data_IF_061980584958
#
_entry.id   IF_061980584958
#
_cell.length_a   1.000
_cell.length_b   1.000
_cell.length_c   1.000
_cell.angle_alpha   90.00
_cell.angle_beta   90.00
_cell.angle_gamma   90.00
#
_symmetry.space_group_name_H-M   'P 1'
#
loop_
_entity.id
_entity.type
_entity.pdbx_description
1 polymer ?
#
# COMPACT_ATOMS: atom_id res chain seq x y z
N UNK A 1 33.56 -117.98 -129.42
CA UNK A 1 34.90 -116.75 -130.38
C UNK A 1 35.09 -116.05 -128.99
N UNK A 2 36.65 -116.02 -128.96
CA UNK A 2 37.36 -115.01 -128.16
C UNK A 2 37.34 -113.00 -128.45
N UNK A 3 38.21 -112.14 -127.74
CA UNK A 3 39.20 -112.48 -126.55
C UNK A 3 38.94 -111.10 -125.79
N UNK A 4 39.79 -110.83 -124.89
CA UNK A 4 40.41 -111.02 -123.47
C UNK A 4 40.83 -109.50 -122.88
N UNK A 5 41.28 -109.83 -121.32
CA UNK A 5 41.99 -109.30 -120.70
C UNK A 5 42.50 -107.53 -120.41
N UNK A 6 42.54 -107.04 -119.14
CA UNK A 6 43.10 -106.81 -118.61
C UNK A 6 43.09 -104.84 -118.17
N UNK A 7 43.37 -104.83 -117.16
CA UNK A 7 44.04 -104.02 -115.67
C UNK A 7 43.32 -102.12 -115.26
N UNK A 8 43.05 -101.84 -114.77
CA UNK A 8 42.26 -100.48 -114.13
C UNK A 8 42.41 -100.15 -112.82
N UNK A 9 43.56 -100.46 -111.78
CA UNK A 9 43.64 -100.25 -110.76
C UNK A 9 44.67 -99.44 -109.88
N UNK A 10 45.12 -98.64 -110.44
CA UNK A 10 46.11 -97.80 -110.12
C UNK A 10 45.74 -95.91 -109.88
N UNK A 11 45.04 -95.21 -109.99
CA UNK A 11 44.65 -93.86 -110.25
C UNK A 11 44.11 -93.25 -109.00
N UNK A 12 43.36 -93.72 -107.86
CA UNK A 12 42.46 -93.58 -107.16
C UNK A 12 43.42 -93.33 -105.54
N UNK A 13 44.69 -94.31 -105.58
CA UNK A 13 45.49 -94.01 -104.71
C UNK A 13 46.52 -92.92 -104.76
N UNK A 14 46.98 -92.43 -105.89
CA UNK A 14 48.13 -91.41 -106.44
C UNK A 14 47.23 -89.89 -105.57
N UNK A 15 46.29 -89.89 -105.95
CA UNK A 15 45.43 -88.61 -105.35
C UNK A 15 45.49 -87.98 -104.25
N UNK A 16 44.97 -88.95 -103.22
CA UNK A 16 45.39 -89.18 -101.76
C UNK A 16 46.14 -88.91 -101.19
N UNK A 17 47.44 -89.57 -101.92
CA UNK A 17 48.75 -89.04 -101.63
C UNK A 17 48.82 -87.79 -101.87
N UNK A 18 48.87 -87.29 -102.90
CA UNK A 18 49.17 -86.07 -103.62
C UNK A 18 48.25 -84.53 -102.73
N UNK A 19 47.23 -85.36 -102.74
CA UNK A 19 46.52 -84.26 -101.80
C UNK A 19 46.94 -84.08 -100.00
N UNK A 20 47.77 -85.55 -99.47
CA UNK A 20 48.28 -85.56 -98.19
C UNK A 20 49.92 -84.86 -98.53
N UNK A 21 50.46 -85.10 -99.58
CA UNK A 21 51.58 -84.23 -99.79
C UNK A 21 51.69 -82.52 -100.09
N UNK A 22 50.56 -82.57 -100.39
CA UNK A 22 50.12 -80.76 -100.45
C UNK A 22 49.96 -80.25 -98.97
N UNK A 23 49.21 -81.36 -98.23
CA UNK A 23 48.63 -80.49 -97.05
C UNK A 23 49.67 -80.81 -96.13
N UNK A 24 50.72 -81.94 -96.11
CA UNK A 24 51.97 -82.13 -95.13
C UNK A 24 52.88 -80.93 -95.91
N UNK A 25 53.18 -80.22 -97.15
CA UNK A 25 53.76 -79.23 -97.69
C UNK A 25 53.22 -77.60 -96.62
N UNK A 26 51.91 -78.05 -96.89
CA UNK A 26 51.12 -76.33 -96.26
C UNK A 26 51.37 -76.28 -94.76
N UNK A 27 51.50 -77.67 -94.08
CA UNK A 27 51.93 -77.69 -92.69
C UNK A 27 53.51 -77.58 -92.39
N UNK A 28 54.36 -77.97 -93.16
CA UNK A 28 55.71 -77.62 -93.46
C UNK A 28 56.05 -76.30 -93.89
N UNK A 29 54.96 -76.02 -94.89
CA UNK A 29 55.51 -74.38 -94.78
C UNK A 29 54.73 -73.20 -93.90
N UNK A 30 54.20 -74.20 -93.23
CA UNK A 30 53.50 -73.15 -91.83
C UNK A 30 54.27 -73.33 -90.85
N UNK A 31 55.56 -74.01 -90.84
CA UNK A 31 57.34 -73.82 -90.36
C UNK A 31 56.48 -73.63 -88.59
N UNK A 32 56.66 -74.44 -88.09
CA UNK A 32 56.44 -75.10 -87.14
C UNK A 32 54.88 -75.19 -86.27
N UNK A 33 54.28 -76.51 -86.36
CA UNK A 33 53.50 -76.98 -85.62
C UNK A 33 53.67 -76.66 -83.94
N UNK A 34 55.11 -76.73 -83.63
CA UNK A 34 54.87 -76.44 -82.26
C UNK A 34 56.14 -75.91 -81.96
N UNK A 35 56.12 -74.63 -80.91
CA UNK A 35 56.71 -73.94 -80.64
C UNK A 35 57.92 -74.47 -80.10
N UNK A 36 59.54 -74.13 -80.63
CA UNK A 36 60.99 -74.84 -79.66
C UNK A 36 60.76 -74.45 -78.45
N UNK A 37 60.78 -75.58 -77.48
CA UNK A 37 61.12 -76.16 -76.37
C UNK A 37 61.44 -74.78 -74.91
N UNK A 38 62.45 -73.92 -76.04
CA UNK A 38 63.22 -73.01 -75.03
C UNK A 38 62.28 -71.58 -75.06
N UNK A 39 61.84 -71.21 -76.23
CA UNK A 39 60.67 -70.22 -76.45
C UNK A 39 59.19 -70.38 -75.42
N UNK A 40 59.07 -71.69 -75.48
CA UNK A 40 57.96 -71.86 -74.01
C UNK A 40 58.26 -71.67 -72.93
N UNK A 41 59.80 -71.91 -72.36
CA UNK A 41 60.22 -72.30 -71.19
C UNK A 41 60.09 -70.39 -70.74
N UNK A 42 60.59 -69.50 -71.96
CA UNK A 42 60.49 -68.01 -71.91
C UNK A 42 59.43 -67.47 -71.57
N UNK A 43 58.42 -68.09 -72.50
CA UNK A 43 57.05 -67.47 -71.98
C UNK A 43 56.54 -67.55 -71.01
N UNK A 44 56.79 -68.82 -70.17
CA UNK A 44 56.83 -69.46 -68.97
C UNK A 44 57.10 -68.74 -67.80
N UNK A 45 58.20 -68.60 -68.08
CA UNK A 45 58.96 -67.50 -66.78
C UNK A 45 58.36 -66.36 -66.85
N UNK A 46 58.24 -65.60 -68.00
CA UNK A 46 57.88 -64.22 -67.72
C UNK A 46 56.55 -64.36 -67.57
N UNK A 47 55.78 -65.26 -68.04
CA UNK A 47 54.03 -65.65 -67.12
C UNK A 47 54.35 -65.81 -65.76
N UNK A 48 55.01 -66.52 -65.16
CA UNK A 48 55.17 -66.65 -63.69
C UNK A 48 56.03 -65.55 -63.14
N UNK A 49 56.64 -64.61 -63.38
CA UNK A 49 57.50 -63.70 -63.29
C UNK A 49 56.65 -62.55 -63.09
N UNK A 50 55.44 -62.18 -63.90
CA UNK A 50 54.51 -61.30 -64.12
C UNK A 50 53.18 -61.66 -63.07
N UNK A 51 53.12 -63.15 -62.98
CA UNK A 51 52.31 -63.73 -62.13
C UNK A 51 52.36 -63.11 -60.73
N UNK A 52 53.92 -63.28 -59.90
CA UNK A 52 54.47 -63.15 -59.24
C UNK A 52 54.23 -61.81 -58.85
N UNK A 53 54.96 -60.56 -59.73
CA UNK A 53 54.58 -59.11 -59.53
C UNK A 53 53.15 -58.85 -59.22
N UNK A 54 52.42 -59.27 -60.61
CA UNK A 54 50.93 -59.14 -59.81
C UNK A 54 50.33 -59.32 -58.61
N UNK A 55 50.56 -60.47 -57.99
CA UNK A 55 50.44 -61.37 -56.43
C UNK A 55 50.91 -60.20 -55.40
N UNK A 56 52.16 -59.75 -55.69
CA UNK A 56 53.22 -58.63 -54.76
C UNK A 56 51.51 -57.43 -54.89
N UNK A 57 51.79 -56.88 -55.97
CA UNK A 57 51.25 -55.44 -55.97
C UNK A 57 49.64 -55.94 -55.82
N UNK A 58 48.54 -56.79 -55.90
CA UNK A 58 47.30 -57.42 -55.32
C UNK A 58 47.80 -57.15 -53.84
N UNK A 59 48.55 -57.67 -53.23
CA UNK A 59 49.12 -58.13 -51.81
C UNK A 59 48.99 -56.54 -50.89
N UNK A 60 50.24 -55.64 -52.05
CA UNK A 60 50.38 -54.05 -51.73
C UNK A 60 49.08 -53.46 -51.23
N UNK A 61 48.42 -53.21 -52.27
CA UNK A 61 46.66 -52.94 -52.54
C UNK A 61 45.54 -53.02 -51.47
N UNK A 62 45.87 -54.72 -51.48
CA UNK A 62 45.07 -54.77 -50.02
C UNK A 62 45.43 -54.15 -48.23
N UNK A 63 46.84 -54.31 -48.42
CA UNK A 63 47.22 -53.48 -47.07
C UNK A 63 46.74 -52.25 -47.10
N UNK A 64 46.60 -51.33 -48.23
CA UNK A 64 46.53 -49.73 -48.57
C UNK A 64 44.99 -49.43 -48.62
N UNK A 65 44.24 -50.80 -48.74
CA UNK A 65 42.67 -50.68 -49.00
C UNK A 65 42.08 -50.98 -47.51
N UNK A 66 42.92 -52.24 -46.32
CA UNK A 66 42.48 -52.53 -45.01
C UNK A 66 43.27 -50.69 -43.92
N UNK A 67 44.10 -49.93 -44.11
CA UNK A 67 44.49 -48.75 -43.92
C UNK A 67 43.48 -47.99 -43.79
N UNK A 68 43.04 -48.30 -45.25
CA UNK A 68 42.34 -46.74 -45.42
C UNK A 68 40.63 -47.23 -45.15
N UNK A 69 40.44 -48.33 -44.74
CA UNK A 69 39.14 -48.86 -44.07
C UNK A 69 39.00 -48.52 -42.47
N UNK A 70 40.15 -48.56 -41.98
CA UNK A 70 40.61 -48.49 -40.58
C UNK A 70 40.61 -46.85 -40.17
N UNK A 71 41.08 -45.74 -41.22
CA UNK A 71 41.15 -45.14 -41.13
C UNK A 71 39.29 -44.49 -41.25
N UNK A 72 38.87 -44.76 -42.13
CA UNK A 72 37.07 -44.49 -42.25
C UNK A 72 36.54 -44.47 -41.18
N UNK A 73 36.46 -45.87 -40.80
CA UNK A 73 36.37 -46.17 -39.53
C UNK A 73 36.45 -45.29 -38.16
N UNK A 74 37.62 -44.90 -38.10
CA UNK A 74 38.01 -43.79 -37.01
C UNK A 74 37.52 -42.37 -37.22
N UNK A 75 37.31 -42.05 -38.67
CA UNK A 75 36.80 -41.17 -39.11
C UNK A 75 35.23 -41.33 -38.58
N UNK A 76 34.53 -42.10 -38.67
CA UNK A 76 32.88 -42.00 -38.55
C UNK A 76 33.03 -42.21 -36.88
N UNK A 77 33.60 -42.83 -35.99
CA UNK A 77 33.59 -42.65 -34.67
C UNK A 77 33.87 -41.38 -34.22
N UNK A 78 34.80 -40.79 -34.69
CA UNK A 78 34.61 -39.25 -34.34
C UNK A 78 34.04 -38.41 -34.92
N UNK A 79 33.05 -38.72 -35.85
CA UNK A 79 31.82 -37.81 -36.21
C UNK A 79 30.80 -37.74 -35.12
N UNK A 80 31.02 -39.26 -34.79
CA UNK A 80 29.40 -39.80 -33.44
C UNK A 80 30.63 -38.91 -32.29
N UNK A 81 31.46 -38.94 -31.68
CA UNK A 81 32.08 -38.02 -30.90
C UNK A 81 31.74 -36.92 -30.43
N UNK A 82 32.29 -36.01 -31.74
CA UNK A 82 31.72 -34.94 -32.00
C UNK A 82 30.12 -34.68 -32.35
N UNK A 83 29.42 -35.40 -32.00
CA UNK A 83 28.03 -35.39 -32.76
C UNK A 83 27.81 -35.09 -31.30
N UNK A 84 28.06 -35.89 -30.60
CA UNK A 84 28.20 -36.25 -28.72
C UNK A 84 28.26 -35.15 -28.07
N UNK A 85 29.48 -34.38 -28.61
CA UNK A 85 30.23 -33.29 -27.61
C UNK A 85 28.78 -32.17 -27.80
N UNK A 86 28.72 -32.22 -29.07
CA UNK A 86 27.71 -30.50 -30.13
C UNK A 86 26.41 -30.67 -29.43
N UNK A 87 25.92 -31.71 -28.83
CA UNK A 87 24.49 -32.19 -28.31
C UNK A 87 25.07 -31.68 -26.53
N UNK A 88 26.08 -32.40 -25.94
CA UNK A 88 25.89 -31.67 -24.59
C UNK A 88 26.27 -30.36 -24.26
N UNK A 89 27.30 -29.62 -25.07
CA UNK A 89 27.10 -28.43 -25.58
C UNK A 89 25.56 -27.12 -25.47
N UNK A 90 24.91 -28.00 -26.68
CA UNK A 90 24.14 -27.26 -26.46
C UNK A 90 23.23 -27.17 -25.71
N UNK A 91 22.99 -28.50 -24.88
CA UNK A 91 22.12 -28.74 -23.45
C UNK A 91 23.08 -28.01 -22.17
N UNK A 92 23.90 -27.81 -21.98
CA UNK A 92 24.69 -26.97 -21.13
C UNK A 92 24.26 -25.70 -21.52
N UNK A 93 24.59 -25.42 -22.75
CA UNK A 93 23.95 -23.72 -23.40
C UNK A 93 22.68 -23.04 -23.00
N UNK A 94 21.80 -24.61 -22.90
CA UNK A 94 20.42 -24.15 -22.67
C UNK A 94 19.91 -24.29 -20.93
N UNK A 95 20.77 -24.88 -20.21
CA UNK A 95 20.91 -24.73 -19.15
C UNK A 95 21.28 -23.63 -18.50
N UNK A 96 22.34 -22.79 -18.72
CA UNK A 96 22.97 -21.59 -18.33
C UNK A 96 21.96 -20.53 -18.99
N UNK A 97 21.32 -20.48 -20.28
CA UNK A 97 19.99 -19.15 -20.64
C UNK A 97 19.27 -19.29 -19.19
N UNK A 98 18.54 -20.78 -18.95
CA UNK A 98 17.60 -20.68 -17.43
C UNK A 98 18.28 -20.09 -16.67
N UNK A 99 18.98 -20.67 -16.51
CA UNK A 99 19.66 -20.10 -14.91
C UNK A 99 19.96 -18.46 -15.33
N UNK A 100 20.17 -18.02 -16.30
CA UNK A 100 20.40 -16.23 -16.21
C UNK A 100 19.23 -15.74 -16.13
N UNK A 101 18.00 -16.28 -17.24
CA UNK A 101 16.57 -15.34 -17.04
C UNK A 101 16.23 -15.72 -15.57
N UNK A 102 16.37 -17.10 -15.20
CA UNK A 102 15.81 -17.02 -13.53
C UNK A 102 16.76 -16.15 -12.44
N UNK A 103 17.79 -15.86 -12.59
CA UNK A 103 18.61 -15.09 -12.22
C UNK A 103 18.26 -13.30 -12.21
N UNK A 104 17.71 -13.29 -13.51
CA UNK A 104 17.53 -11.86 -14.04
C UNK A 104 15.92 -11.30 -13.09
N UNK A 105 15.04 -12.53 -13.31
CA UNK A 105 13.77 -12.43 -12.70
C UNK A 105 13.47 -12.18 -11.00
N UNK A 106 14.78 -13.16 -10.72
CA UNK A 106 14.97 -12.69 -8.89
C UNK A 106 15.78 -11.56 -8.61
N UNK A 107 16.43 -10.95 -9.25
CA UNK A 107 16.65 -9.57 -8.97
C UNK A 107 15.68 -8.73 -9.69
N UNK A 108 14.77 -8.60 -10.41
CA UNK A 108 13.79 -7.54 -10.81
C UNK A 108 12.62 -7.92 -9.42
N UNK A 109 12.33 -8.99 -9.08
CA UNK A 109 11.49 -9.42 -8.34
C UNK A 109 12.08 -8.46 -6.62
N UNK A 110 13.35 -8.63 -6.35
CA UNK A 110 13.86 -8.26 -5.16
C UNK A 110 13.59 -6.59 -5.44
N UNK A 111 14.10 -6.01 -6.84
CA UNK A 111 14.08 -4.71 -6.82
C UNK A 111 13.07 -4.39 -6.24
N UNK A 112 11.53 -5.05 -7.05
CA UNK A 112 10.37 -4.26 -6.91
C UNK A 112 9.98 -4.44 -5.06
N UNK A 113 10.15 -5.53 -4.53
CA UNK A 113 10.17 -5.60 -2.95
C UNK A 113 10.84 -4.69 -2.59
N UNK A 114 12.23 -4.30 -2.86
CA UNK A 114 12.65 -3.16 -2.04
C UNK A 114 12.09 -1.61 -2.59
N UNK A 115 11.41 -1.10 -4.15
CA UNK A 115 10.82 -0.50 -4.01
C UNK A 115 9.77 -0.08 -3.44
N UNK A 116 8.51 -1.39 -3.21
CA UNK A 116 7.57 -1.41 -2.12
C UNK A 116 7.67 -0.64 -0.75
N UNK A 117 9.17 -1.39 -0.02
CA UNK A 117 9.56 -1.13 1.26
C UNK A 117 10.06 0.39 0.98
N UNK A 118 10.60 1.02 0.32
CA UNK A 118 10.97 2.24 -0.26
C UNK A 118 9.59 3.24 0.27
N UNK A 119 8.63 2.87 -0.44
CA UNK A 119 7.54 3.57 -0.78
C UNK A 119 6.19 3.59 0.55
N UNK A 120 6.87 2.56 1.35
CA UNK A 120 6.18 2.34 2.63
C UNK A 120 6.58 2.82 3.68
N UNK A 121 8.35 3.25 3.84
CA UNK A 121 8.87 4.17 4.76
C UNK A 121 8.16 5.18 4.57
N UNK A 122 8.53 6.03 2.92
CA UNK A 122 7.96 7.17 2.88
C UNK A 122 6.89 7.47 3.37
N UNK A 123 5.62 7.01 3.43
CA UNK A 123 4.50 6.94 3.51
C UNK A 123 4.21 7.09 5.33
N UNK A 124 4.87 5.99 6.03
CA UNK A 124 5.02 6.35 7.26
C UNK A 124 5.76 7.19 7.81
N UNK A 125 6.76 7.58 7.32
CA UNK A 125 7.34 9.03 7.75
C UNK A 125 6.80 10.40 7.64
N UNK A 126 5.59 10.19 6.45
CA UNK A 126 5.26 11.31 6.38
C UNK A 126 3.73 11.38 6.92
N UNK A 127 2.91 10.09 7.58
CA UNK A 127 2.24 10.34 8.66
C UNK A 127 2.62 10.66 9.61
N UNK A 128 4.24 10.07 10.58
CA UNK A 128 4.57 10.21 11.30
C UNK A 128 4.49 11.86 11.25
N UNK A 129 5.07 12.64 10.48
CA UNK A 129 5.45 13.95 10.66
C UNK A 129 3.89 14.90 10.11
N UNK A 130 2.74 14.39 9.49
CA UNK A 130 1.04 14.64 9.85
C UNK A 130 1.05 14.55 11.48
N UNK A 131 0.97 13.57 12.10
CA UNK A 131 0.65 13.91 13.54
C UNK A 131 1.64 14.15 14.56
N UNK A 132 2.42 14.54 14.44
CA UNK A 132 3.68 15.21 14.70
C UNK A 132 3.15 17.09 14.24
N UNK A 133 2.40 17.81 13.62
CA UNK A 133 1.76 18.88 13.10
C UNK A 133 0.69 18.92 14.00
N UNK A 134 -0.08 17.79 14.03
CA UNK A 134 -1.70 17.77 14.27
C UNK A 134 -1.02 18.04 16.30
N UNK A 135 -0.34 17.38 16.55
CA UNK A 135 -0.07 17.57 18.06
C UNK A 135 0.30 19.02 18.30
N UNK A 136 1.42 19.62 17.39
CA UNK A 136 2.51 20.82 17.53
C UNK A 136 0.55 21.59 17.65
N UNK A 137 0.10 21.41 16.17
CA UNK A 137 -1.23 22.60 16.27
C UNK A 137 -1.82 22.72 17.66
N UNK A 138 -2.70 21.86 18.22
CA UNK A 138 -3.57 21.23 19.47
C UNK A 138 -2.66 22.02 20.91
N UNK A 139 -1.49 21.89 20.92
CA UNK A 139 -0.55 22.64 21.78
C UNK A 139 -0.57 23.86 21.47
N UNK A 140 -0.56 24.52 20.24
CA UNK A 140 -0.73 25.85 19.84
C UNK A 140 -2.12 26.26 20.32
N UNK A 141 -3.26 25.82 19.84
CA UNK A 141 -4.38 25.99 20.14
C UNK A 141 -5.25 26.00 21.45
N UNK A 142 -4.47 24.97 22.81
CA UNK A 142 -4.43 25.27 24.30
C UNK A 142 -3.56 26.13 24.61
N UNK A 143 -2.74 26.57 24.17
CA UNK A 143 -2.04 27.62 24.74
C UNK A 143 -2.29 29.12 24.68
N UNK A 144 -3.31 29.57 23.40
CA UNK A 144 -3.90 30.61 22.95
C UNK A 144 -5.22 30.31 23.90
N UNK A 145 -5.70 29.28 24.05
CA UNK A 145 -7.00 29.07 25.07
C UNK A 145 -6.73 29.73 26.60
N UNK A 146 -5.34 29.17 26.86
CA UNK A 146 -4.74 29.78 28.41
C UNK A 146 -4.65 31.30 28.63
N UNK A 147 -4.01 32.27 27.36
CA UNK A 147 -3.39 33.25 27.09
C UNK A 147 -4.76 34.09 27.07
N UNK A 148 -5.71 33.45 26.80
CA UNK A 148 -7.08 33.97 26.70
C UNK A 148 -8.06 34.37 28.03
N UNK A 149 -7.77 32.91 28.49
CA UNK A 149 -8.06 33.30 30.22
C UNK A 149 -7.86 33.16 31.25
N UNK A 150 -6.23 33.64 31.30
CA UNK A 150 -5.20 34.66 32.18
C UNK A 150 -5.62 36.07 31.10
N UNK A 151 -5.62 36.50 30.27
CA UNK A 151 -6.06 37.71 29.69
C UNK A 151 -7.71 38.20 30.91
N UNK A 152 -8.76 37.66 30.39
CA UNK A 152 -9.73 37.81 31.11
C UNK A 152 -9.72 38.05 32.44
N UNK A 153 -8.24 36.80 33.69
CA UNK A 153 -8.88 36.85 34.88
C UNK A 153 -7.87 38.20 35.00
N UNK A 154 -6.86 38.40 34.32
CA UNK A 154 -5.97 39.92 34.90
C UNK A 154 -7.09 41.20 34.43
N UNK A 155 -8.29 41.07 33.41
CA UNK A 155 -9.29 42.10 33.48
C UNK A 155 -10.29 42.15 34.46
N UNK A 156 -10.93 40.92 34.74
CA UNK A 156 -11.54 41.04 35.97
C UNK A 156 -11.02 42.03 37.26
N UNK A 157 -9.64 40.97 37.40
CA UNK A 157 -8.85 41.31 38.66
C UNK A 157 -8.47 42.91 38.80
N UNK A 158 -8.11 44.22 37.36
CA UNK A 158 -8.03 45.01 37.38
C UNK A 158 -9.52 45.72 37.35
N UNK A 159 -10.69 45.55 37.05
CA UNK A 159 -11.38 45.84 37.40
C UNK A 159 -12.29 46.10 38.72
N UNK A 160 -12.15 45.03 39.20
CA UNK A 160 -12.61 44.23 40.41
C UNK A 160 -11.76 44.02 41.78
N UNK A 161 -10.71 44.68 41.80
CA UNK A 161 -9.35 44.42 42.10
C UNK A 161 -10.07 44.98 43.92
N UNK A 162 -9.32 44.01 44.82
CA UNK A 162 -9.63 44.23 46.56
C UNK A 162 -9.62 45.86 46.89
N UNK A 163 -8.58 46.77 46.32
CA UNK A 163 -8.40 47.75 46.54
C UNK A 163 -9.59 48.74 45.71
N UNK A 164 -10.20 48.69 45.09
CA UNK A 164 -10.73 49.02 44.13
C UNK A 164 -12.09 49.04 44.88
N UNK A 165 -12.60 47.42 44.83
CA UNK A 165 -13.55 47.46 45.83
C UNK A 165 -13.61 48.02 47.38
N UNK A 166 -12.57 47.85 48.06
CA UNK A 166 -12.42 48.35 49.51
C UNK A 166 -12.83 49.92 49.54
N UNK A 167 -12.47 50.90 47.86
CA UNK A 167 -12.66 52.22 47.77
C UNK A 167 -13.97 52.34 47.81
N UNK A 168 -14.40 51.61 46.80
CA UNK A 168 -16.19 51.38 46.77
C UNK A 168 -16.99 51.50 47.56
N UNK A 169 -16.88 50.43 48.63
CA UNK A 169 -16.75 50.38 50.13
C UNK A 169 -17.21 51.60 50.97
N UNK A 170 -15.98 51.72 50.87
CA UNK A 170 -15.65 53.14 51.56
C UNK A 170 -16.37 54.75 51.33
N UNK A 171 -16.09 54.49 50.08
CA UNK A 171 -17.27 55.27 49.52
C UNK A 171 -19.04 55.56 49.90
N UNK A 172 -19.81 53.98 49.77
CA UNK A 172 -20.94 54.01 50.04
C UNK A 172 -21.19 53.75 51.50
N UNK A 173 -20.18 53.20 52.52
CA UNK A 173 -20.25 53.85 53.64
C UNK A 173 -20.18 55.59 53.83
N UNK A 174 -19.20 55.94 53.73
CA UNK A 174 -19.24 57.20 54.10
C UNK A 174 -21.02 58.21 53.73
N UNK A 175 -21.26 57.57 52.23
CA UNK A 175 -22.82 58.01 51.83
C UNK A 175 -23.94 57.78 52.58
N UNK A 176 -23.73 56.45 53.11
CA UNK A 176 -25.07 55.88 54.05
C UNK A 176 -25.07 56.73 55.46
N UNK A 177 -23.26 57.14 56.06
CA UNK A 177 -23.34 57.76 57.24
C UNK A 177 -24.31 58.64 57.12
N UNK A 178 -24.11 59.96 55.63
CA UNK A 178 -24.10 61.23 55.52
C UNK A 178 -26.01 60.83 55.55
N UNK A 179 -26.45 59.83 54.50
CA UNK A 179 -28.04 59.73 54.74
C UNK A 179 -28.35 59.72 56.12
N UNK A 180 -27.95 59.27 56.65
CA UNK A 180 -28.35 58.46 57.94
C UNK A 180 -28.26 59.84 59.06
N UNK A 181 -27.52 60.85 58.90
CA UNK A 181 -27.34 62.10 59.58
C UNK A 181 -28.71 63.37 58.73
N UNK A 182 -28.90 62.88 57.35
CA UNK A 182 -29.85 63.59 57.53
C UNK A 182 -31.70 63.06 58.15
N UNK A 183 -31.87 61.76 57.94
CA UNK A 183 -32.64 61.29 58.01
C UNK A 183 -32.93 61.23 59.63
N UNK A 184 -31.69 61.27 60.20
CA UNK A 184 -31.92 61.69 62.03
C UNK A 184 -32.67 62.90 62.08
N UNK A 185 -32.09 63.85 61.31
CA UNK A 185 -32.30 65.68 61.39
C UNK A 185 -33.97 65.58 60.66
N UNK A 186 -34.09 65.04 59.89
CA UNK A 186 -35.26 65.34 59.43
C UNK A 186 -36.47 64.52 60.43
N UNK A 187 -36.22 63.73 61.01
CA UNK A 187 -37.07 62.69 62.14
C UNK A 187 -37.08 63.96 63.49
N UNK A 188 -36.31 64.47 63.73
CA UNK A 188 -36.17 65.39 64.52
C UNK A 188 -37.08 66.84 64.15
N UNK A 189 -36.91 67.29 63.23
CA UNK A 189 -38.05 68.13 62.47
C UNK A 189 -39.22 67.58 62.51
N UNK A 190 -39.58 66.38 61.93
CA UNK A 190 -40.88 65.91 61.96
C UNK A 190 -41.37 65.96 63.54
N UNK A 191 -40.62 65.59 64.85
CA UNK A 191 -41.52 65.44 65.79
C UNK A 191 -41.84 66.58 66.68
N UNK A 192 -40.59 67.58 66.13
CA UNK A 192 -40.63 69.37 66.47
C UNK A 192 -42.00 69.89 65.64
N UNK A 193 -42.77 69.34 64.98
CA UNK A 193 -43.73 69.76 63.79
C UNK A 193 -44.88 69.16 63.93
N UNK A 194 -44.81 67.58 65.00
CA UNK A 194 -45.81 67.03 65.48
C UNK A 194 -46.16 67.51 66.63
N UNK A 195 -45.33 67.51 67.27
CA UNK A 195 -45.42 68.56 69.04
C UNK A 195 -45.96 69.86 68.82
N UNK A 196 -45.38 70.83 67.49
CA UNK A 196 -46.08 72.06 67.40
C UNK A 196 -48.08 71.82 66.82
N UNK A 197 -48.08 70.84 66.17
CA UNK A 197 -49.62 70.18 65.32
C UNK A 197 -50.53 69.69 66.69
N UNK A 198 -49.73 69.19 67.48
CA UNK A 198 -50.66 68.73 68.85
C UNK A 198 -50.55 69.75 70.03
N UNK A 199 -49.85 70.60 69.88
CA UNK A 199 -49.76 71.77 71.20
C UNK A 199 -51.36 72.65 70.01
N UNK A 200 -51.54 72.57 68.88
CA UNK A 200 -52.29 73.58 68.30
C UNK A 200 -53.90 72.83 68.48
N UNK A 201 -53.83 71.60 68.16
CA UNK A 201 -54.87 70.85 67.77
C UNK A 201 -55.90 70.02 68.90
N UNK A 202 -54.86 69.52 70.19
CA UNK A 202 -55.29 69.21 71.30
C UNK A 202 -55.17 67.34 71.13
N UNK A 203 -55.05 66.46 71.59
CA UNK A 203 -54.45 65.10 71.74
C UNK A 203 -55.84 64.45 71.33
N UNK A 204 -56.71 65.18 70.91
CA UNK A 204 -58.09 63.89 70.84
C UNK A 204 -58.80 64.11 68.99
N UNK A 205 -57.63 64.43 68.19
CA UNK A 205 -58.30 64.38 66.92
C UNK A 205 -57.43 63.03 65.97
N UNK A 206 -57.64 62.33 66.33
CA UNK A 206 -56.89 61.49 65.50
C UNK A 206 -57.31 59.77 65.76
N UNK A 207 -58.56 59.32 65.81
CA UNK A 207 -59.14 58.01 65.24
C UNK A 207 -60.67 57.95 64.73
N UNK A 208 -60.55 57.45 63.86
CA UNK A 208 -61.43 57.29 62.70
C UNK A 208 -61.98 58.21 61.51
N UNK A 209 -61.14 58.94 61.00
CA UNK A 209 -61.47 59.91 59.84
C UNK A 209 -60.41 59.77 58.64
N UNK A 210 -60.65 58.67 57.83
CA UNK A 210 -60.54 59.32 56.26
C UNK A 210 -60.22 57.58 55.54
N UNK A 211 -60.36 56.60 55.94
CA UNK A 211 -60.61 55.29 55.01
C UNK A 211 -61.35 55.22 54.25
N UNK A 212 -62.71 56.24 54.67
CA UNK A 212 -64.06 55.67 53.61
C UNK A 212 -63.79 57.21 52.58
N UNK A 213 -63.05 58.18 53.35
CA UNK A 213 -62.96 59.36 52.18
C UNK A 213 -62.11 59.13 51.29
N UNK A 214 -60.66 58.60 50.97
CA UNK A 214 -59.47 59.12 50.05
C UNK A 214 -60.62 57.84 49.03
N UNK A 215 -60.98 56.54 49.51
CA UNK A 215 -61.74 55.80 48.60
C UNK A 215 -63.31 56.24 47.75
N UNK A 216 -63.29 57.65 47.83
CA UNK A 216 -64.18 58.67 47.34
C UNK A 216 -64.03 59.64 47.07
N UNK A 217 -62.68 59.82 46.93
CA UNK A 217 -61.55 60.96 46.20
C UNK A 217 -61.91 60.57 44.73
N UNK A 218 -61.22 61.85 44.14
CA UNK A 218 -61.48 61.77 42.43
C UNK A 218 -59.88 60.91 42.38
N UNK A 219 -59.03 61.62 43.29
CA UNK A 219 -57.67 60.69 43.51
C UNK A 219 -58.03 59.06 43.15
N UNK A 220 -58.44 58.64 44.13
CA UNK A 220 -58.42 57.05 43.84
C UNK A 220 -59.61 56.75 42.71
N UNK A 221 -60.41 57.55 42.18
CA UNK A 221 -61.05 57.08 40.79
C UNK A 221 -60.08 57.17 39.76
N UNK A 222 -59.04 58.37 39.80
CA UNK A 222 -58.29 58.38 38.27
C UNK A 222 -57.31 57.13 39.00
N UNK A 223 -56.91 57.03 40.17
CA UNK A 223 -56.12 55.42 39.86
C UNK A 223 -56.50 54.15 39.88
N UNK A 224 -57.66 53.72 39.97
CA UNK A 224 -58.40 53.05 39.44
C UNK A 224 -58.69 52.87 37.90
N UNK A 225 -58.73 54.14 37.47
CA UNK A 225 -58.91 54.22 36.42
C UNK A 225 -57.84 54.01 35.31
N UNK A 226 -56.58 54.38 36.16
CA UNK A 226 -55.07 54.12 35.23
C UNK A 226 -54.32 52.47 35.07
N UNK A 227 -55.68 51.97 36.65
CA UNK A 227 -55.49 50.84 36.76
C UNK A 227 -56.12 49.65 35.94
N UNK A 228 -57.14 50.35 35.50
CA UNK A 228 -57.84 49.66 34.41
C UNK A 228 -57.23 49.78 33.18
N UNK A 229 -57.51 50.89 32.50
CA UNK A 229 -56.67 51.11 31.38
C UNK A 229 -55.13 50.48 31.50
N UNK A 230 -54.00 50.21 32.16
CA UNK A 230 -52.41 49.35 31.84
C UNK A 230 -53.13 48.12 32.06
N UNK A 231 -54.65 47.50 32.86
CA UNK A 231 -54.73 46.18 32.98
C UNK A 231 -55.86 45.36 31.01
N UNK A 232 -55.75 46.97 30.85
CA UNK A 232 -56.33 46.55 29.29
C UNK A 232 -55.10 46.30 28.73
N UNK A 233 -54.39 47.13 28.25
CA UNK A 233 -53.32 46.84 27.82
C UNK A 233 -52.37 45.25 28.12
N UNK A 234 -52.71 45.16 28.94
CA UNK A 234 -51.53 44.15 29.66
C UNK A 234 -52.62 43.19 29.01
N UNK A 235 -54.23 42.73 29.05
CA UNK A 235 -54.76 41.92 28.69
C UNK A 235 -54.47 41.57 26.65
N UNK A 236 -54.59 43.21 26.09
CA UNK A 236 -54.11 43.11 24.33
C UNK A 236 -52.75 42.53 24.08
N UNK A 237 -51.55 42.89 25.13
CA UNK A 237 -49.94 41.62 25.20
C UNK A 237 -50.69 40.51 25.44
N UNK A 238 -51.20 40.18 26.35
CA UNK A 238 -51.49 38.53 26.31
C UNK A 238 -52.17 37.95 25.32
N UNK A 239 -53.17 38.14 25.09
CA UNK A 239 -54.04 38.07 23.47
C UNK A 239 -53.34 38.15 22.21
N UNK A 240 -52.42 38.87 22.37
CA UNK A 240 -51.40 38.85 20.92
C UNK A 240 -50.14 37.91 21.45
N UNK A 241 -49.89 37.32 22.79
CA UNK A 241 -48.78 36.37 22.87
C UNK A 241 -49.58 34.94 22.73
N UNK A 242 -50.61 34.80 22.78
CA UNK A 242 -51.64 33.48 22.79
C UNK A 242 -51.48 33.56 21.24
N UNK A 243 -52.28 34.47 20.56
CA UNK A 243 -52.23 34.25 18.95
C UNK A 243 -51.38 33.92 18.41
N UNK A 244 -49.83 34.51 18.72
CA UNK A 244 -48.40 34.06 18.58
C UNK A 244 -48.23 32.43 18.61
N UNK A 245 -48.07 32.07 19.79
CA UNK A 245 -48.04 30.71 20.16
C UNK A 245 -48.78 29.69 19.38
N UNK A 246 -50.48 30.24 19.38
CA UNK A 246 -50.84 28.87 18.64
C UNK A 246 -50.43 29.48 16.98
N UNK A 247 -50.25 30.24 16.37
CA UNK A 247 -49.52 30.38 15.01
C UNK A 247 -48.42 29.63 14.59
N UNK A 248 -47.11 29.68 15.91
CA UNK A 248 -45.80 29.07 15.78
C UNK A 248 -46.33 27.79 16.18
N UNK A 249 -47.04 27.18 16.78
CA UNK A 249 -47.65 25.68 17.15
C UNK A 249 -48.14 24.93 15.74
N UNK A 250 -49.10 25.88 15.43
CA UNK A 250 -48.86 25.26 14.02
C UNK A 250 -47.97 24.75 13.13
N UNK A 251 -47.09 25.90 13.13
CA UNK A 251 -46.18 25.90 12.23
C UNK A 251 -44.90 24.79 12.16
N UNK A 252 -44.82 24.44 13.67
CA UNK A 252 -43.71 23.32 14.16
C UNK A 252 -44.53 22.36 13.66
N UNK A 253 -46.13 21.87 13.87
CA UNK A 253 -46.67 20.82 13.25
C UNK A 253 -46.73 20.57 11.73
N UNK A 254 -46.98 21.29 10.99
CA UNK A 254 -46.59 21.41 9.40
C UNK A 254 -45.48 20.95 9.02
N UNK A 255 -44.02 21.42 9.69
CA UNK A 255 -42.22 20.71 9.67
C UNK A 255 -42.68 19.68 10.15
N UNK A 256 -42.94 18.90 11.16
CA UNK A 256 -43.18 18.24 11.81
C UNK A 256 -43.95 17.26 10.64
N UNK A 257 -44.58 17.26 9.95
CA UNK A 257 -45.64 16.83 8.66
C UNK A 257 -44.71 16.61 7.61
N UNK A 258 -44.28 17.80 6.97
CA UNK A 258 -42.84 17.47 5.82
C UNK A 258 -41.82 17.17 5.86
N UNK A 259 -41.40 16.82 7.16
CA UNK A 259 -39.89 15.93 8.01
C UNK A 259 -40.68 14.75 7.63
N UNK A 260 -41.53 14.51 7.94
CA UNK A 260 -42.21 12.70 8.17
C UNK A 260 -42.68 12.54 6.93
N UNK A 261 -43.34 12.98 6.06
CA UNK A 261 -43.08 12.78 4.31
C UNK A 261 -42.00 12.97 3.52
N UNK A 262 -40.76 13.75 3.93
CA UNK A 262 -39.72 13.50 3.38
C UNK A 262 -39.08 12.28 3.61
N UNK A 263 -38.75 11.78 4.99
CA UNK A 263 -38.59 10.37 5.37
C UNK A 263 -38.72 9.01 4.78
N UNK A 264 -40.22 9.53 4.35
CA UNK A 264 -41.28 8.34 3.95
C UNK A 264 -40.90 8.50 2.27
N UNK A 265 -40.41 9.71 1.44
CA UNK A 265 -40.07 9.18 0.01
C UNK A 265 -38.18 9.25 0.14
N UNK A 266 -37.87 9.53 1.03
CA UNK A 266 -36.48 8.95 1.25
C UNK A 266 -36.30 7.56 1.31
N UNK A 267 -36.83 6.90 1.79
CA UNK A 267 -37.76 5.35 2.25
C UNK A 267 -37.62 4.33 1.07
N UNK A 268 -38.86 5.07 0.30
CA UNK A 268 -39.07 4.41 -0.90
C UNK A 268 -38.36 5.14 -2.18
N UNK A 269 -37.26 5.73 -2.29
CA UNK A 269 -36.18 5.81 -2.98
C UNK A 269 -35.00 4.67 -2.28
N UNK A 270 -34.81 4.95 -1.31
CA UNK A 270 -33.54 3.81 -0.58
C UNK A 270 -34.39 2.56 -1.23
N UNK A 271 -35.31 1.99 -1.49
CA UNK A 271 -35.90 0.58 -1.41
C UNK A 271 -36.18 0.57 -3.17
N UNK A 272 -35.23 1.84 -3.90
CA UNK A 272 -34.88 1.62 -5.37
C UNK A 272 -33.76 1.59 -6.50
N UNK A 273 -32.91 1.13 -4.97
CA UNK A 273 -31.48 1.47 -5.90
C UNK A 273 -31.22 -0.34 -5.98
N UNK A 274 -31.61 -0.68 -7.51
CA UNK A 274 -30.93 -2.71 -7.37
C UNK A 274 -28.97 -2.37 -7.42
N UNK A 275 -28.64 -3.68 -6.31
CA UNK A 275 -27.39 -3.48 -6.05
C UNK A 275 -27.20 -5.08 -7.39
N UNK A 276 -26.31 -4.83 -8.13
CA UNK A 276 -26.06 -5.54 -9.65
C UNK A 276 -24.50 -5.61 -9.17
N UNK A 277 -24.04 -6.31 -7.97
CA UNK A 277 -22.72 -7.44 -8.59
C UNK A 277 -22.58 -8.39 -7.53
N UNK A 278 -21.75 -9.30 -8.09
CA UNK A 278 -22.27 -10.78 -7.58
C UNK A 278 -21.45 -11.09 -6.31
N UNK A 279 -21.74 -12.51 -5.78
CA UNK A 279 -21.38 -13.75 -5.19
C UNK A 279 -20.25 -13.59 -4.20
N UNK A 280 -20.55 -14.20 -3.22
CA UNK A 280 -20.43 -15.64 -2.15
C UNK A 280 -19.46 -15.05 -1.13
N UNK A 281 -19.93 -15.27 0.52
CA UNK A 281 -19.82 -16.72 1.22
C UNK A 281 -19.17 -16.43 2.64
N UNK A 282 -20.29 -16.86 3.43
CA UNK A 282 -20.21 -16.39 4.64
C UNK A 282 -19.02 -17.08 5.58
N UNK A 283 -18.55 -16.35 6.72
CA UNK A 283 -18.56 -17.69 7.89
C UNK A 283 -18.31 -16.46 9.30
N UNK A 284 -19.36 -16.98 10.29
CA UNK A 284 -18.53 -17.13 11.72
C UNK A 284 -18.77 -16.39 12.21
N UNK A 285 -20.06 -15.90 13.70
CA UNK A 285 -20.23 -15.98 14.97
C UNK A 285 -20.40 -14.34 15.61
N UNK A 286 -21.38 -14.22 16.22
CA UNK A 286 -21.86 -12.93 18.01
C UNK A 286 -20.94 -13.59 18.74
N UNK A 287 -21.74 -12.80 19.92
CA UNK A 287 -22.40 -11.99 20.25
C UNK A 287 -22.51 -10.83 20.91
N UNK A 288 -23.19 -10.11 21.50
CA UNK A 288 -23.71 -9.40 22.75
C UNK A 288 -23.68 -7.89 22.51
N UNK A 289 -25.03 -7.73 22.97
CA UNK A 289 -25.30 -6.47 23.38
C UNK A 289 -24.92 -5.84 24.50
N UNK A 290 -25.54 -4.93 25.27
CA UNK A 290 -26.22 -3.14 24.80
C UNK A 290 -26.39 -1.80 25.57
N UNK A 291 -26.75 -1.27 24.61
CA UNK A 291 -27.48 -0.04 25.58
C UNK A 291 -26.54 1.51 26.18
N UNK A 292 -27.18 2.63 25.10
CA UNK A 292 -27.69 4.28 25.16
C UNK A 292 -26.18 5.13 25.86
N UNK A 293 -26.42 6.37 25.84
CA UNK A 293 -27.16 7.55 26.55
C UNK A 293 -27.97 8.28 26.23
N UNK A 294 -28.73 8.95 27.57
CA UNK A 294 -29.97 9.98 27.04
C UNK A 294 -29.46 11.32 28.00
N UNK A 295 -29.47 12.47 27.26
CA UNK A 295 -29.11 13.81 28.23
C UNK A 295 -30.90 14.63 28.00
N UNK A 296 -31.41 14.64 29.26
CA UNK A 296 -32.79 15.64 29.16
C UNK A 296 -32.42 16.78 30.60
N UNK A 297 -32.25 18.09 30.73
CA UNK A 297 -32.28 18.71 31.22
C UNK A 297 -34.02 19.18 32.27
N UNK A 298 -33.49 19.58 33.20
CA UNK A 298 -34.43 20.10 34.08
C UNK A 298 -33.54 20.30 35.50
N UNK A 299 -33.89 21.36 36.08
CA UNK A 299 -33.72 22.07 37.17
C UNK A 299 -34.29 22.61 38.54
N UNK A 300 -33.84 23.02 39.47
CA UNK A 300 -34.01 23.20 40.68
C UNK A 300 -34.06 23.14 42.21
N UNK A 301 -33.66 23.32 42.76
CA UNK A 301 -33.45 23.49 44.40
C UNK A 301 -32.41 22.94 45.34
N UNK A 302 -32.24 24.05 46.16
CA UNK A 302 -31.07 24.22 47.39
C UNK A 302 -31.95 23.42 48.76
N UNK A 303 -30.69 22.80 49.16
CA UNK A 303 -30.58 22.58 50.31
C UNK A 303 -29.37 22.44 50.94
N UNK A 304 -29.10 23.06 52.35
CA UNK A 304 -27.53 23.03 52.98
C UNK A 304 -27.40 22.04 54.34
N UNK A 305 -26.92 21.52 54.47
CA UNK A 305 -25.81 21.33 55.75
C UNK A 305 -25.16 20.16 55.55
N UNK A 306 -23.78 20.19 56.37
CA UNK A 306 -23.15 19.59 57.29
C UNK A 306 -22.01 17.94 56.82
N UNK A 307 -21.38 18.10 56.61
CA UNK A 307 -19.63 18.02 57.44
C UNK A 307 -20.09 16.44 57.83
N UNK A 308 -18.85 15.65 57.76
CA UNK A 308 -18.31 15.02 58.79
C UNK A 308 -17.01 14.89 58.24
N UNK A 309 -15.83 14.41 58.64
CA UNK A 309 -14.31 14.16 58.80
C UNK A 309 -14.63 12.90 59.39
N UNK A 310 -13.69 11.84 58.32
CA UNK A 310 -12.25 11.36 58.62
C UNK A 310 -12.00 10.46 57.88
N UNK A 311 -10.49 10.21 57.73
CA UNK A 311 -9.12 8.90 57.38
C UNK A 311 -10.15 8.32 55.66
N UNK A 312 -9.00 8.38 54.87
CA UNK A 312 -7.48 7.68 54.99
C UNK A 312 -7.00 6.87 54.63
N UNK A 313 -6.40 7.21 53.36
CA UNK A 313 -5.01 5.81 53.00
C UNK A 313 -4.48 6.34 51.33
N UNK A 314 -3.48 6.98 51.56
CA UNK A 314 -2.33 6.37 50.60
C UNK A 314 -2.28 6.41 48.87
N UNK A 315 -1.87 7.88 48.76
CA UNK A 315 -1.69 7.94 47.91
C UNK A 315 -0.14 8.28 47.52
N UNK A 316 1.14 8.18 46.65
CA UNK A 316 2.09 8.19 46.93
C UNK A 316 3.11 7.34 45.78
N UNK A 317 3.51 7.67 45.18
CA UNK A 317 4.16 8.68 43.91
C UNK A 317 4.93 7.90 43.01
N UNK A 318 4.56 7.99 41.78
CA UNK A 318 5.68 7.99 41.34
C UNK A 318 6.63 8.65 40.67
N UNK A 319 8.26 8.46 40.57
CA UNK A 319 9.16 9.35 39.60
C UNK A 319 10.18 8.60 38.93
N UNK A 320 10.23 9.35 37.77
CA UNK A 320 11.49 8.60 36.94
C UNK A 320 12.89 9.24 37.32
N UNK A 321 13.67 8.78 36.84
CA UNK A 321 15.09 9.19 36.32
C UNK A 321 16.32 8.08 36.17
N UNK A 322 16.77 7.21 35.36
CA UNK A 322 18.52 7.31 35.12
C UNK A 322 18.75 7.26 33.57
N UNK A 323 19.35 8.15 33.30
CA UNK A 323 19.99 8.26 31.83
C UNK A 323 20.93 7.31 32.39
N UNK A 324 21.74 6.58 31.80
CA UNK A 324 23.50 6.07 31.83
C UNK A 324 24.11 5.98 30.46
N UNK A 325 24.96 7.18 30.77
CA UNK A 325 26.07 7.49 29.76
C UNK A 325 26.94 6.50 28.89
N UNK A 326 27.35 6.57 27.84
CA UNK A 326 28.08 5.68 27.27
C UNK A 326 29.93 6.13 27.95
N UNK A 327 30.99 4.90 28.05
CA UNK A 327 32.43 5.28 28.06
C UNK A 327 32.63 4.37 26.86
N UNK A 328 33.42 4.65 25.55
CA UNK A 328 34.30 4.23 24.53
C UNK A 328 35.44 3.90 24.83
N UNK A 329 36.23 2.78 23.78
CA UNK A 329 37.29 2.57 23.49
C UNK A 329 38.27 1.61 24.46
N UNK A 330 38.57 0.47 23.41
CA UNK A 330 40.28 0.13 23.51
C UNK A 330 40.38 -1.16 22.33
N UNK A 331 40.33 -0.90 21.11
CA UNK A 331 42.11 -0.76 20.42
C UNK A 331 42.02 -2.72 20.01
N UNK A 332 42.59 -3.16 18.96
CA UNK A 332 43.35 -4.03 18.82
C UNK A 332 42.99 -4.94 17.17
N UNK A 333 43.26 -4.55 16.39
CA UNK A 333 44.23 -5.53 15.19
C UNK A 333 43.12 -6.57 14.82
N UNK A 334 42.87 -7.09 13.19
CA UNK A 334 44.04 -6.56 12.66
C UNK A 334 43.64 -7.25 11.14
N UNK A 335 44.07 -6.57 9.93
CA UNK A 335 44.18 -7.20 8.35
C UNK A 335 43.12 -8.62 8.17
N UNK A 336 42.79 -8.25 6.65
CA UNK A 336 43.02 -8.21 5.78
C UNK A 336 42.30 -7.46 4.59
N UNK A 337 42.72 -7.25 3.53
CA UNK A 337 42.63 -6.22 2.07
C UNK A 337 42.69 -7.14 0.78
N UNK A 338 41.22 -7.34 0.21
CA UNK A 338 41.52 -7.53 -0.93
C UNK A 338 40.02 -7.85 -1.60
N UNK A 339 39.79 -7.18 -3.23
CA UNK A 339 40.50 -6.51 -4.15
C UNK A 339 39.69 -6.09 -5.08
N UNK A 340 39.44 -4.54 -5.03
CA UNK A 340 38.31 -4.17 -6.33
C UNK A 340 39.59 -4.01 -7.47
N UNK A 341 39.04 -3.88 -8.71
CA UNK A 341 39.61 -4.03 -9.95
C UNK A 341 39.53 -2.64 -10.57
N UNK A 342 40.71 -2.21 -11.65
CA UNK A 342 41.24 -1.11 -12.08
C UNK A 342 42.18 -1.19 -13.15
N UNK A 343 41.47 -1.50 -14.51
CA UNK A 343 41.81 -1.60 -15.51
C UNK A 343 42.27 0.00 -16.23
N UNK A 344 43.76 -0.06 -16.67
CA UNK A 344 44.32 0.68 -17.31
C UNK A 344 45.22 -0.04 -18.61
N UNK A 345 44.78 0.27 -19.72
CA UNK A 345 45.54 -0.17 -20.88
C UNK A 345 46.47 0.92 -21.08
N UNK A 346 47.93 0.33 -21.27
CA UNK A 346 48.81 1.08 -21.92
C UNK A 346 49.88 -0.13 -22.91
N UNK A 347 50.07 -0.11 -24.00
CA UNK A 347 50.94 -1.21 -24.62
C UNK A 347 50.80 -0.99 -26.20
N UNK A 348 51.70 0.57 -26.57
CA UNK A 348 52.32 0.42 -27.97
C UNK A 348 53.66 -0.33 -27.97
N UNK A 349 53.96 -0.56 -29.39
CA UNK A 349 55.23 -1.33 -29.67
C UNK A 349 56.08 -2.43 -29.38
N UNK A 350 56.17 -3.34 -30.02
CA UNK A 350 56.99 -2.77 -31.74
C UNK A 350 57.69 -3.93 -32.01
N UNK A 351 57.83 -4.35 -33.84
CA UNK A 351 58.69 -4.87 -34.26
C UNK A 351 59.10 -6.32 -34.26
N UNK A 352 59.62 -7.31 -35.01
CA UNK A 352 59.47 -7.32 -36.76
C UNK A 352 58.96 -7.95 -37.30
#
# INVERSE_FOLDING_TARGET
MEPAEKAGGQAKSSQKIEDLLEMVKKLQKAGSLEPRVEVLINRINEVQQAKKKASEELGEARTVWEALQKEMDSLSGEKVRLKEILNKKQETLRILRLHCQEKESEAQRKHTMLQECKERISALNSQIEEEKNKQRQLRLDFEEQLEDLMGQHKDLWKFHGPEQMAREIDTLDSSKEHLLKEEKLVEAKLEDVKHRLCSQFGADGCSTIAEGLFLRSQEAAAAVHLFEEENRKAQGLLDAATHHHEQLQQKCQQLQQKRQRLKEELEKLGMQIPVQAQSKQEEGAGPGEPVRPGIGWQGAEIAHKRSWVEEGKEGESQSPQRCSLGKGVLIGHNQDRSTEAGSGGVGRGTSQ
#
